data_IF_332670953990
#
_entry.id   IF_332670953990
#
_cell.length_a   1.000
_cell.length_b   1.000
_cell.length_c   1.000
_cell.angle_alpha   90.00
_cell.angle_beta   90.00
_cell.angle_gamma   90.00
#
_symmetry.space_group_name_H-M   'P 1'
#
loop_
_entity.id
_entity.type
_entity.pdbx_description
1 polymer ?
#
# COMPACT_ATOMS: atom_id res chain seq x y z
N UNK A 1 24.89 -0.98 -19.47
CA UNK A 1 23.92 -1.55 -18.53
C UNK A 1 22.89 -0.78 -18.68
N UNK A 2 23.07 0.57 -17.96
CA UNK A 2 21.46 1.54 -18.23
C UNK A 2 20.68 1.95 -19.76
N UNK A 3 21.59 1.15 -21.03
CA UNK A 3 20.68 1.38 -22.33
C UNK A 3 19.77 0.39 -22.59
N UNK A 4 19.95 -0.99 -21.65
CA UNK A 4 19.49 -2.31 -21.67
C UNK A 4 18.02 -2.00 -20.47
N UNK A 5 18.17 -1.40 -19.63
CA UNK A 5 17.47 -0.85 -18.84
C UNK A 5 16.50 -0.37 -19.29
N UNK A 6 16.41 0.96 -19.91
CA UNK A 6 15.62 1.80 -20.81
C UNK A 6 14.84 0.73 -21.85
N UNK A 7 15.41 0.09 -22.78
CA UNK A 7 15.22 -0.73 -23.47
C UNK A 7 13.86 -2.01 -22.87
N UNK A 8 14.44 -2.28 -21.97
CA UNK A 8 13.22 -3.35 -21.01
C UNK A 8 12.29 -2.68 -20.33
N UNK A 9 12.50 -1.10 -19.99
CA UNK A 9 11.25 -0.46 -19.92
C UNK A 9 10.26 0.27 -20.55
N UNK A 10 11.19 0.42 -21.84
CA UNK A 10 10.07 0.84 -23.12
C UNK A 10 9.19 0.04 -23.26
N UNK A 11 9.68 -1.40 -23.93
CA UNK A 11 9.20 -2.24 -24.48
C UNK A 11 7.91 -3.05 -23.36
N UNK A 12 8.28 -2.67 -21.86
CA UNK A 12 6.62 -3.00 -21.43
C UNK A 12 5.86 -2.30 -21.42
N UNK A 13 6.28 -0.88 -21.76
CA UNK A 13 5.26 -0.04 -22.21
C UNK A 13 4.10 0.36 -23.01
N UNK A 14 4.85 -0.77 -24.07
CA UNK A 14 4.05 -0.81 -25.37
C UNK A 14 2.82 -1.45 -25.13
N UNK A 15 3.53 -3.13 -24.29
CA UNK A 15 2.54 -3.83 -24.21
C UNK A 15 1.16 -3.00 -23.32
N UNK A 16 1.21 -2.18 -22.72
CA UNK A 16 0.38 -1.79 -21.70
C UNK A 16 -0.52 -0.54 -21.95
N UNK A 17 -0.05 -0.09 -23.32
CA UNK A 17 -0.93 0.79 -24.13
C UNK A 17 -2.11 0.14 -24.82
N UNK A 18 -2.04 -1.39 -25.52
CA UNK A 18 -3.01 -1.17 -26.30
C UNK A 18 -4.24 -1.91 -25.43
N UNK A 19 -4.45 -1.61 -24.28
CA UNK A 19 -5.76 -2.25 -23.75
C UNK A 19 -6.91 -0.50 -22.64
N UNK A 20 -6.87 0.04 -23.66
CA UNK A 20 -7.04 1.06 -22.67
C UNK A 20 -8.86 1.47 -21.93
N UNK A 21 -9.49 0.77 -22.20
CA UNK A 21 -10.76 1.04 -21.57
C UNK A 21 -11.24 -0.02 -20.69
N UNK A 22 -10.73 -1.17 -21.11
CA UNK A 22 -10.63 -2.45 -20.25
C UNK A 22 -9.63 -2.00 -18.35
N UNK A 23 -8.64 -1.26 -18.64
CA UNK A 23 -7.69 -0.89 -18.12
C UNK A 23 -8.18 -0.02 -17.67
N UNK A 24 -8.73 1.25 -17.59
CA UNK A 24 -9.93 2.38 -16.93
C UNK A 24 -10.53 1.68 -16.12
N UNK A 25 -11.60 0.76 -16.17
CA UNK A 25 -12.36 -0.36 -15.14
C UNK A 25 -11.62 -0.91 -14.03
N UNK A 26 -10.54 -1.32 -14.66
CA UNK A 26 -9.87 -2.47 -13.40
C UNK A 26 -9.28 -1.35 -12.77
N UNK A 27 -8.53 -0.34 -13.04
CA UNK A 27 -7.67 0.83 -12.30
C UNK A 27 -8.64 0.90 -11.30
N UNK A 28 -10.17 1.52 -11.67
CA UNK A 28 -11.12 2.00 -11.53
C UNK A 28 -11.54 0.87 -9.79
N UNK A 29 -12.15 -0.24 -10.13
CA UNK A 29 -12.20 -1.46 -8.96
C UNK A 29 -10.98 -1.33 -8.00
N UNK A 30 -10.04 -1.41 -8.40
CA UNK A 30 -8.73 -1.94 -7.38
C UNK A 30 -8.81 -0.53 -6.73
N UNK A 31 -9.25 0.65 -7.09
CA UNK A 31 -9.00 2.16 -6.70
C UNK A 31 -10.18 1.87 -5.27
N UNK A 32 -11.30 1.50 -5.79
CA UNK A 32 -12.29 1.20 -4.70
C UNK A 32 -12.13 0.52 -3.62
N UNK A 33 -11.15 -0.56 -3.86
CA UNK A 33 -10.60 -1.82 -3.14
C UNK A 33 -9.85 -1.07 -1.58
N UNK A 34 -8.60 0.14 -2.57
CA UNK A 34 -7.90 0.40 -1.60
C UNK A 34 -8.94 1.79 -0.20
N UNK A 35 -9.77 2.62 -1.28
CA UNK A 35 -10.32 2.93 -0.40
C UNK A 35 -11.77 2.44 0.92
N UNK A 36 -11.90 0.99 0.23
CA UNK A 36 -12.54 0.37 1.35
C UNK A 36 -11.89 -0.15 2.48
N UNK A 37 -10.26 -0.33 1.98
CA UNK A 37 -8.99 -1.25 2.81
C UNK A 37 -8.75 0.26 4.06
N UNK A 38 -8.87 1.44 3.85
CA UNK A 38 -8.84 2.74 4.43
C UNK A 38 -9.78 2.70 5.68
N UNK A 39 -11.24 2.60 4.69
CA UNK A 39 -12.07 3.07 6.08
C UNK A 39 -12.25 1.41 6.92
N UNK A 40 -12.48 0.66 6.76
CA UNK A 40 -11.85 -0.41 7.67
C UNK A 40 -11.16 -0.41 8.61
N UNK A 41 -9.74 0.07 8.54
CA UNK A 41 -8.33 0.86 9.14
C UNK A 41 -9.38 1.42 10.06
N UNK A 42 -9.87 2.07 9.43
CA UNK A 42 -10.38 3.53 10.45
C UNK A 42 -11.21 2.66 11.74
N UNK A 43 -11.88 2.06 11.20
CA UNK A 43 -12.98 0.97 12.09
C UNK A 43 -12.58 0.54 12.72
N UNK A 44 -11.32 -0.31 12.37
CA UNK A 44 -10.25 -0.92 13.75
C UNK A 44 -9.89 -0.28 14.25
N UNK A 45 -9.39 0.92 14.19
CA UNK A 45 -8.83 2.04 15.05
C UNK A 45 -10.07 2.52 16.19
N UNK A 46 -11.12 2.86 15.79
CA UNK A 46 -12.48 2.75 16.46
C UNK A 46 -12.25 2.05 17.51
N UNK A 47 -12.69 0.43 16.93
CA UNK A 47 -13.09 -0.69 17.61
C UNK A 47 -12.05 -1.20 18.56
N UNK A 48 -10.97 -0.71 18.34
CA UNK A 48 -9.71 -1.10 18.71
C UNK A 48 -9.47 -0.43 20.50
N UNK A 49 -10.05 0.69 20.38
CA UNK A 49 -9.88 1.80 21.50
C UNK A 49 -9.20 2.96 20.85
N UNK A 50 -8.63 2.93 20.36
CA UNK A 50 -8.17 4.44 18.94
C UNK A 50 -8.96 5.15 18.87
N UNK A 51 -9.18 5.55 19.91
CA UNK A 51 -10.94 6.77 19.10
C UNK A 51 -10.00 8.08 19.22
N UNK A 52 -9.13 8.52 19.41
CA UNK A 52 -8.87 9.86 18.88
C UNK A 52 -8.28 9.74 17.82
N UNK A 53 -7.66 8.75 17.37
CA UNK A 53 -6.93 8.51 16.37
C UNK A 53 -7.73 8.52 15.36
N UNK A 54 -9.29 7.42 15.53
CA UNK A 54 -10.14 7.55 14.53
C UNK A 54 -10.85 8.90 14.35
N UNK A 55 -10.65 9.73 15.12
CA UNK A 55 -11.40 11.47 15.06
C UNK A 55 -10.60 12.04 14.16
N UNK A 56 -9.39 11.64 14.87
CA UNK A 56 -8.19 12.61 13.90
C UNK A 56 -8.48 12.22 12.09
N UNK A 57 -8.02 11.00 11.84
CA UNK A 57 -8.25 10.25 10.34
C UNK A 57 -9.81 10.88 9.81
N UNK A 58 -10.61 10.57 10.74
CA UNK A 58 -11.99 10.54 10.03
C UNK A 58 -11.77 12.00 9.39
N UNK A 59 -11.41 13.03 9.67
CA UNK A 59 -11.33 14.22 9.40
C UNK A 59 -10.91 14.58 8.04
N UNK A 60 -9.61 14.00 7.70
CA UNK A 60 -8.96 14.05 6.87
C UNK A 60 -8.57 12.66 5.76
N UNK A 61 -9.65 12.50 5.75
CA UNK A 61 -10.59 10.76 4.73
C UNK A 61 -10.30 11.16 3.78
N UNK A 62 -11.07 12.01 3.29
CA UNK A 62 -10.87 12.37 1.64
C UNK A 62 -9.63 12.82 1.11
N UNK A 63 -8.06 13.66 2.05
CA UNK A 63 -6.98 13.47 1.28
C UNK A 63 -6.11 11.82 1.41
N UNK A 64 -6.96 11.45 2.49
CA UNK A 64 -6.33 10.00 2.64
C UNK A 64 -6.31 9.23 1.23
N UNK A 65 -8.00 9.20 0.96
CA UNK A 65 -8.66 8.30 0.30
C UNK A 65 -7.74 9.13 -1.12
N UNK A 66 -8.04 10.03 -1.63
CA UNK A 66 -7.11 10.48 -2.82
C UNK A 66 -5.95 10.53 -2.64
N UNK A 67 -4.93 10.37 -1.91
CA UNK A 67 -3.93 9.32 -1.84
C UNK A 67 -3.84 8.08 -2.21
N UNK A 68 -4.54 6.85 -1.83
CA UNK A 68 -4.04 5.81 -1.75
C UNK A 68 -4.62 5.63 -3.62
N UNK A 69 -5.58 6.03 -3.97
CA UNK A 69 -6.23 5.84 -5.42
C UNK A 69 -5.02 6.73 -6.30
N UNK A 70 -4.11 8.17 -5.29
CA UNK A 70 -3.26 8.55 -6.59
C UNK A 70 -2.14 7.73 -6.78
N UNK A 71 -1.81 7.02 -5.78
CA UNK A 71 -0.40 5.96 -6.02
C UNK A 71 -0.74 5.03 -7.10
N UNK A 72 -2.01 4.28 -7.62
CA UNK A 72 -1.92 3.88 -8.69
C UNK A 72 -2.15 3.95 -9.99
N UNK A 73 -2.26 5.52 -10.01
CA UNK A 73 -2.49 6.30 -11.58
C UNK A 73 -0.88 6.23 -11.99
N UNK A 74 -0.90 6.24 -13.98
CA UNK A 74 0.29 6.94 -14.55
C UNK A 74 1.76 5.58 -14.17
N UNK A 75 1.61 4.57 -14.42
CA UNK A 75 2.66 3.22 -14.38
C UNK A 75 3.35 3.37 -13.54
N UNK A 76 2.84 4.24 -12.26
CA UNK A 76 3.70 3.50 -10.86
C UNK A 76 3.52 2.25 -10.18
N UNK A 77 2.68 1.39 -11.08
CA UNK A 77 2.46 0.06 -10.57
C UNK A 77 3.90 -0.93 -10.58
N UNK A 78 4.99 0.03 -11.36
CA UNK A 78 5.89 -1.07 -11.23
C UNK A 78 6.95 -0.97 -10.18
N UNK A 79 7.34 -0.11 -9.44
CA UNK A 79 7.38 0.04 -8.36
C UNK A 79 7.02 -0.08 -7.06
N UNK A 80 5.90 -1.48 -6.95
CA UNK A 80 4.97 -1.73 -5.97
C UNK A 80 5.20 -3.12 -5.25
N UNK A 81 6.37 -3.55 -6.03
CA UNK A 81 7.31 -4.89 -5.73
C UNK A 81 8.31 -4.68 -4.94
N UNK A 82 8.40 -5.44 -4.10
CA UNK A 82 9.51 -5.95 -2.68
C UNK A 82 9.44 -7.66 -2.66
N UNK A 83 10.06 -8.19 -2.46
CA UNK A 83 10.67 -9.88 -2.52
C UNK A 83 10.96 -9.49 -0.92
N UNK A 84 10.62 -9.83 -0.11
CA UNK A 84 11.10 -10.01 1.73
C UNK A 84 11.93 -11.14 1.83
N UNK A 85 12.41 -11.98 0.94
CA UNK A 85 13.85 -12.71 1.12
C UNK A 85 15.03 -12.11 0.26
N UNK A 86 14.91 -11.15 -0.60
CA UNK A 86 16.15 -10.05 -1.23
C UNK A 86 16.44 -9.28 -1.32
N UNK A 87 15.40 -8.62 -0.34
CA UNK A 87 15.41 -7.16 -0.20
C UNK A 87 15.42 -6.16 -1.81
N UNK A 88 14.62 -6.88 -2.71
CA UNK A 88 14.97 -6.15 -3.94
C UNK A 88 13.76 -6.00 -4.62
N UNK A 89 12.93 -4.96 -5.52
CA UNK A 89 11.63 -4.86 -6.58
C UNK A 89 12.41 -5.54 -7.87
N UNK A 90 11.84 -4.65 -8.67
CA UNK A 90 11.41 -5.39 -10.20
C UNK A 90 13.32 -4.72 -10.27
N UNK A 91 13.63 -5.54 -11.19
CA UNK A 91 15.21 -5.02 -11.56
C UNK A 91 15.15 -3.79 -12.68
N UNK A 92 15.72 -2.64 -12.05
CA UNK A 92 16.09 -1.21 -12.57
C UNK A 92 14.82 -0.34 -11.68
N UNK A 93 13.82 -0.78 -10.97
CA UNK A 93 12.95 -0.04 -10.70
C UNK A 93 13.20 0.35 -9.10
N UNK A 94 12.26 1.88 -8.67
CA UNK A 94 12.68 1.74 -6.92
C UNK A 94 12.00 0.60 -6.32
N UNK A 95 11.96 0.37 -5.21
CA UNK A 95 11.44 -1.20 -4.33
C UNK A 95 9.62 -0.30 -3.94
N UNK A 96 8.91 -1.37 -3.66
CA UNK A 96 7.98 -0.49 -2.53
C UNK A 96 8.10 0.17 -1.59
N UNK A 97 9.21 -0.79 -0.85
CA UNK A 97 9.94 0.30 0.49
C UNK A 97 10.71 1.46 0.24
N UNK A 98 11.08 1.61 -0.91
CA UNK A 98 11.89 3.24 -1.11
C UNK A 98 10.80 4.44 -1.21
N UNK A 99 9.64 3.68 -2.19
CA UNK A 99 8.12 4.58 -2.40
C UNK A 99 7.72 5.09 -1.09
N UNK A 100 7.67 3.99 -0.12
CA UNK A 100 7.13 3.75 0.77
C UNK A 100 7.80 5.03 1.61
N UNK A 101 9.24 4.78 1.65
CA UNK A 101 9.75 5.20 2.76
C UNK A 101 9.71 7.10 2.37
N UNK A 102 9.84 7.30 0.99
CA UNK A 102 9.54 8.40 0.42
C UNK A 102 8.10 9.21 0.39
N UNK A 103 6.81 8.28 0.64
CA UNK A 103 5.68 9.22 0.57
C UNK A 103 5.79 9.48 2.36
N UNK A 104 5.54 8.58 3.09
CA UNK A 104 5.74 8.54 4.33
C UNK A 104 6.58 9.61 4.65
N UNK A 105 7.81 9.86 4.59
CA UNK A 105 8.63 11.23 4.86
C UNK A 105 8.00 12.12 3.95
N UNK A 106 7.35 12.05 3.01
CA UNK A 106 6.60 14.08 2.72
C UNK A 106 5.36 13.82 3.36
N UNK A 107 4.66 12.94 3.90
CA UNK A 107 3.53 13.10 5.00
C UNK A 107 3.89 13.67 6.17
N UNK A 108 5.15 13.26 7.03
CA UNK A 108 5.66 14.21 7.90
C UNK A 108 6.29 15.53 7.27
N UNK A 109 6.94 15.91 6.56
CA UNK A 109 7.43 16.98 6.26
C UNK A 109 5.90 17.74 6.16
N UNK A 110 5.02 17.74 5.08
CA UNK A 110 4.13 18.78 5.17
C UNK A 110 3.09 18.59 6.48
N UNK A 111 2.96 17.59 7.32
CA UNK A 111 2.72 17.74 8.76
C UNK A 111 3.79 18.74 9.14
N UNK A 112 4.61 19.05 9.30
CA UNK A 112 5.74 19.72 9.95
C UNK A 112 5.30 21.16 9.25
N UNK A 113 5.13 21.67 8.08
CA UNK A 113 4.91 22.74 7.40
C UNK A 113 3.47 23.40 7.95
N UNK A 114 2.36 22.46 8.12
CA UNK A 114 1.07 22.87 8.74
C UNK A 114 0.16 22.54 7.43
N UNK A 115 0.84 22.13 6.39
CA UNK A 115 0.05 21.77 5.05
C UNK A 115 -0.92 19.77 4.99
N UNK A 116 -1.54 20.05 6.19
CA UNK A 116 -2.38 18.83 6.63
C UNK A 116 -3.10 17.78 6.01
N UNK A 117 -3.49 18.45 4.39
CA UNK A 117 -4.53 17.73 3.51
C UNK A 117 -3.22 16.76 2.83
N UNK A 118 -2.25 17.65 2.38
CA UNK A 118 -1.11 17.24 1.47
C UNK A 118 -0.32 15.95 2.24
N UNK A 119 -0.50 16.07 3.48
CA UNK A 119 0.32 15.16 4.48
C UNK A 119 -0.20 13.95 4.25
N UNK A 120 -1.70 13.64 4.73
CA UNK A 120 -3.08 13.04 4.69
C UNK A 120 -2.68 12.39 3.52
N UNK A 121 -2.90 13.07 1.91
CA UNK A 121 -2.40 12.64 0.81
C UNK A 121 -1.22 11.96 0.50
N UNK A 122 -0.33 12.47 0.85
CA UNK A 122 0.67 11.58 1.06
C UNK A 122 1.24 10.33 2.26
N UNK A 123 0.28 10.41 2.84
CA UNK A 123 0.31 9.30 4.12
C UNK A 123 -0.69 8.11 3.16
N UNK A 124 -1.80 8.72 2.16
CA UNK A 124 -2.76 7.98 1.50
C UNK A 124 -1.96 6.85 0.80
N UNK A 125 -0.97 7.47 -0.39
CA UNK A 125 0.25 6.98 -1.15
C UNK A 125 1.24 6.10 -0.25
N UNK A 126 1.52 6.08 0.97
CA UNK A 126 2.54 5.12 1.49
C UNK A 126 1.11 4.04 2.02
N UNK A 127 0.41 4.04 2.68
CA UNK A 127 -0.95 2.96 2.87
C UNK A 127 -1.11 2.40 1.81
N UNK A 128 -1.53 2.97 0.63
CA UNK A 128 -1.57 2.07 -0.65
C UNK A 128 -0.54 0.79 -1.23
N UNK A 129 1.18 1.25 -0.56
CA UNK A 129 2.34 0.40 -0.99
C UNK A 129 2.18 -0.57 0.47
N UNK A 130 1.37 -0.41 1.21
CA UNK A 130 1.31 -1.25 2.49
C UNK A 130 0.18 -2.58 2.26
N UNK A 131 -1.17 -2.20 1.70
CA UNK A 131 -1.94 -3.05 0.99
C UNK A 131 -1.71 -3.50 -0.03
N UNK A 132 -1.13 -2.82 -0.58
CA UNK A 132 -0.52 -3.66 -2.32
C UNK A 132 1.05 -5.07 -1.71
N UNK A 133 1.33 -4.86 -0.57
CA UNK A 133 2.06 -5.45 -0.33
C UNK A 133 2.06 -6.68 0.43
N UNK A 134 -0.07 -7.20 0.64
CA UNK A 134 -0.63 -8.04 0.66
C UNK A 134 -0.83 -9.32 0.03
N UNK A 135 -0.47 -8.36 -1.34
CA UNK A 135 -0.77 -8.93 -2.76
C UNK A 135 0.21 -10.06 -2.81
N UNK A 136 0.16 -11.57 -2.95
CA UNK A 136 1.84 -12.50 -2.92
C UNK A 136 2.28 -12.11 -4.37
N UNK A 137 1.84 -11.37 -5.45
CA UNK A 137 2.16 -11.21 -6.58
C UNK A 137 3.51 -9.70 -6.79
N UNK A 138 3.07 -9.26 -5.61
CA UNK A 138 3.56 -7.94 -4.93
C UNK A 138 4.79 -8.20 -4.55
N UNK A 139 5.07 -9.53 -4.26
CA UNK A 139 6.27 -10.14 -3.29
C UNK A 139 7.40 -11.09 -3.96
N UNK A 140 6.43 -11.34 -5.14
CA UNK A 140 7.34 -12.48 -6.22
C UNK A 140 7.20 -12.31 -7.40
N UNK A 141 8.10 -12.37 -8.24
CA UNK A 141 7.98 -11.72 -9.56
C UNK A 141 7.64 -13.38 -10.25
N UNK A 142 7.99 -14.58 -9.60
CA UNK A 142 7.69 -15.88 -9.86
C UNK A 142 5.92 -15.82 -10.21
N UNK A 143 5.58 -15.16 -9.27
CA UNK A 143 4.03 -15.25 -9.46
C UNK A 143 3.44 -14.25 -10.34
N UNK A 144 3.96 -13.37 -11.29
CA UNK A 144 3.33 -12.48 -12.02
C UNK A 144 2.55 -13.10 -13.10
N UNK A 145 2.79 -14.46 -13.53
CA UNK A 145 2.55 -15.05 -14.49
C UNK A 145 0.86 -15.15 -14.35
N UNK A 146 0.40 -15.78 -12.77
CA UNK A 146 -0.97 -15.38 -12.20
C UNK A 146 -1.81 -14.23 -11.97
N UNK A 147 -0.80 -12.81 -11.75
CA UNK A 147 -0.90 -11.61 -11.45
C UNK A 147 -2.41 -11.47 -12.23
N UNK A 148 -2.63 -11.76 -13.41
CA UNK A 148 -3.58 -11.03 -14.55
C UNK A 148 -5.00 -11.77 -13.95
N UNK A 149 -5.16 -13.07 -13.56
CA UNK A 149 -5.58 -14.19 -13.37
C UNK A 149 -6.36 -13.91 -12.21
N UNK A 150 -5.50 -13.38 -11.04
CA UNK A 150 -5.94 -12.48 -9.69
C UNK A 150 -6.71 -11.68 -9.61
N UNK A 151 -6.20 -10.65 -10.27
CA UNK A 151 -7.00 -9.17 -10.46
C UNK A 151 -8.03 -9.39 -11.47
N UNK A 152 -8.48 -10.20 -12.25
CA UNK A 152 -9.73 -10.45 -12.58
C UNK A 152 -10.39 -11.08 -12.04
N UNK A 153 -10.16 -12.22 -10.92
CA UNK A 153 -11.06 -12.79 -9.90
C UNK A 153 -11.44 -11.79 -8.69
N UNK A 154 -10.44 -10.40 -8.56
CA UNK A 154 -10.68 -9.78 -7.66
C UNK A 154 -11.94 -8.54 -8.06
N UNK A 155 -11.71 -8.59 -9.55
CA UNK A 155 -12.93 -7.54 -10.26
C UNK A 155 -14.15 -8.32 -10.27
N UNK A 156 -14.15 -9.96 -10.51
CA UNK A 156 -15.63 -10.64 -10.61
C UNK A 156 -16.18 -10.63 -9.18
N UNK A 157 -15.31 -10.29 -8.20
CA UNK A 157 -15.83 -10.44 -6.53
C UNK A 157 -16.14 -9.33 -6.13
N UNK A 158 -15.90 -7.93 -6.95
CA UNK A 158 -16.34 -6.55 -6.19
C UNK A 158 -17.07 -6.27 -5.49
N UNK A 159 -18.35 -6.74 -6.21
CA UNK A 159 -19.68 -6.69 -5.81
C UNK A 159 -19.81 -6.54 -4.03
N UNK A 160 -19.19 -7.64 -3.84
CA UNK A 160 -19.36 -8.56 -2.18
C UNK A 160 -18.05 -8.29 -1.56
N UNK A 161 -17.68 -7.30 -1.65
CA UNK A 161 -16.31 -6.60 -1.00
C UNK A 161 -16.55 -6.63 0.72
N UNK A 162 -17.18 -6.85 0.80
CA UNK A 162 -18.26 -6.60 2.37
C UNK A 162 -18.08 -7.88 3.21
N UNK A 163 -17.94 -8.65 2.28
CA UNK A 163 -17.53 -10.11 2.68
C UNK A 163 -16.22 -10.09 3.49
N UNK A 164 -15.29 -9.50 2.68
CA UNK A 164 -14.06 -9.46 3.81
C UNK A 164 -13.20 -8.41 4.40
N UNK A 165 -14.34 -7.83 5.33
CA UNK A 165 -14.38 -6.86 5.96
C UNK A 165 -14.18 -7.69 7.61
N UNK A 166 -13.23 -6.82 7.97
CA UNK A 166 -13.11 -6.92 9.58
C UNK A 166 -12.57 -5.25 10.28
N UNK A 167 -13.73 -5.46 11.53
CA UNK A 167 -13.77 -4.27 11.90
C UNK A 167 -12.92 -4.02 13.69
N UNK A 168 -11.79 -5.20 14.10
CA UNK A 168 -11.08 -4.90 14.96
C UNK A 168 -9.74 -5.98 14.66
N UNK A 169 -9.12 -5.81 15.60
CA UNK A 169 -7.98 -6.53 15.69
C UNK A 169 -7.02 -5.83 14.68
N UNK A 170 -6.31 -4.99 14.77
CA UNK A 170 -5.39 -4.48 14.31
C UNK A 170 -4.09 -5.04 14.28
N UNK A 171 -3.02 -4.89 13.24
CA UNK A 171 -1.56 -5.19 13.61
C UNK A 171 -0.81 -4.04 13.93
N UNK A 172 -0.25 -3.83 15.18
CA UNK A 172 0.40 -2.89 15.70
C UNK A 172 1.76 -3.23 15.93
N UNK A 173 3.02 -2.86 14.65
CA UNK A 173 4.77 -2.74 15.13
C UNK A 173 4.84 -1.57 15.21
N UNK A 174 5.79 -1.74 16.18
CA UNK A 174 6.93 -0.64 16.62
C UNK A 174 7.57 0.20 15.63
N UNK A 175 7.24 -0.03 14.23
CA UNK A 175 7.67 0.74 12.92
C UNK A 175 6.94 0.64 11.71
N UNK A 176 6.65 1.89 11.04
CA UNK A 176 5.84 1.93 9.65
C UNK A 176 6.75 0.84 8.69
N UNK A 177 8.30 0.99 8.86
CA UNK A 177 8.57 0.64 7.99
C UNK A 177 8.78 -1.01 7.98
N UNK A 178 8.42 -1.73 8.88
CA UNK A 178 7.82 -2.74 9.54
C UNK A 178 7.47 -3.80 8.23
N UNK A 179 5.88 -3.04 8.18
CA UNK A 179 4.60 -3.35 7.24
C UNK A 179 4.71 -4.13 6.16
N UNK A 180 5.41 -3.37 5.15
CA UNK A 180 5.48 -3.90 3.73
C UNK A 180 6.96 -4.87 3.91
N UNK A 181 7.88 -5.70 4.80
CA UNK A 181 8.21 -6.93 4.86
C UNK A 181 7.33 -7.68 5.71
N UNK A 182 6.87 -7.34 6.59
CA UNK A 182 5.93 -8.73 7.02
C UNK A 182 4.57 -8.59 6.23
N UNK A 183 4.16 -8.19 5.19
CA UNK A 183 2.89 -8.70 4.30
C UNK A 183 3.42 -9.05 3.62
N UNK A 184 4.34 -8.67 2.67
CA UNK A 184 5.10 -9.65 1.98
C UNK A 184 5.51 -11.00 2.23
N UNK A 185 6.14 -11.38 3.12
CA UNK A 185 6.24 -12.72 3.96
C UNK A 185 4.91 -13.51 4.09
N UNK A 186 3.96 -12.70 4.80
CA UNK A 186 2.90 -13.45 4.76
C UNK A 186 2.17 -13.93 3.92
N UNK A 187 2.01 -13.09 3.27
CA UNK A 187 1.31 -13.24 1.73
C UNK A 187 1.70 -14.44 1.13
N UNK A 188 2.86 -14.26 0.85
CA UNK A 188 3.76 -15.63 -0.03
C UNK A 188 3.67 -16.69 0.72
N UNK A 189 3.76 -16.96 2.05
CA UNK A 189 3.03 -18.00 2.76
C UNK A 189 1.30 -18.50 2.69
N UNK A 190 0.88 -17.10 2.77
CA UNK A 190 -0.79 -17.98 2.33
C UNK A 190 -0.80 -18.25 1.24
N UNK A 191 -0.13 -18.12 0.30
CA UNK A 191 -0.29 -18.07 -1.63
C UNK A 191 0.36 -19.37 -1.49
N UNK A 192 1.47 -20.31 -0.56
CA UNK A 192 2.17 -21.65 -0.82
C UNK A 192 1.39 -22.19 0.05
N UNK A 193 0.40 -22.36 1.34
CA UNK A 193 -0.31 -22.84 1.84
C UNK A 193 -1.56 -23.29 1.01
N UNK A 194 -2.10 -22.47 0.10
CA UNK A 194 -3.24 -22.51 -1.07
C UNK A 194 -2.41 -23.01 -2.12
N UNK A 195 -1.50 -23.37 -2.67
CA UNK A 195 -1.08 -23.71 -3.70
C UNK A 195 -1.02 -25.22 -4.45
N UNK A 196 -1.70 -25.97 -3.71
CA UNK A 196 -2.34 -27.44 -3.80
C UNK A 196 -3.74 -27.45 -4.48
N UNK A 197 -4.40 -26.09 -4.06
CA UNK A 197 -6.23 -26.30 -4.31
C UNK A 197 -6.36 -26.28 -6.12
N UNK A 198 -7.17 -27.23 -6.21
CA UNK A 198 -7.21 -27.19 -7.92
C UNK A 198 -8.23 -26.52 -8.26
N UNK A 199 -8.91 -25.95 -7.86
CA UNK A 199 -10.01 -25.16 -8.06
C UNK A 199 -9.57 -23.88 -7.69
N UNK A 200 -9.74 -22.77 -8.99
CA UNK A 200 -9.28 -21.15 -8.86
C UNK A 200 -9.86 -20.37 -8.04
N UNK A 201 -11.25 -20.63 -8.09
CA UNK A 201 -11.71 -19.54 -7.43
C UNK A 201 -12.00 -20.06 -5.85
N UNK A 202 -11.99 -21.32 -5.63
CA UNK A 202 -11.73 -21.81 -3.98
C UNK A 202 -10.61 -21.27 -3.74
N UNK A 203 -9.25 -21.15 -4.24
CA UNK A 203 -8.07 -20.89 -3.84
C UNK A 203 -7.85 -19.30 -3.75
N UNK A 204 -8.52 -18.13 -5.14
CA UNK A 204 -8.40 -17.82 -4.94
C UNK A 204 -9.10 -16.35 -3.67
N UNK A 205 -10.54 -16.81 -3.27
CA UNK A 205 -11.25 -17.06 -1.96
C UNK A 205 -10.48 -16.88 -0.94
N UNK A 206 -9.74 -18.13 -0.72
CA UNK A 206 -9.29 -18.79 0.65
C UNK A 206 -8.04 -17.52 1.22
N UNK A 207 -7.49 -17.21 -0.54
CA UNK A 207 -6.15 -16.31 -0.29
C UNK A 207 -6.49 -14.97 -0.22
N UNK A 208 -7.66 -14.33 -1.12
CA UNK A 208 -8.11 -13.21 -0.68
C UNK A 208 -8.65 -13.04 0.86
N UNK A 209 -9.37 -13.61 1.37
CA UNK A 209 -9.96 -13.90 2.71
C UNK A 209 -8.93 -13.86 3.53
N UNK A 210 -8.04 -14.18 3.40
CA UNK A 210 -6.30 -13.76 4.10
C UNK A 210 -5.83 -12.40 4.17
N UNK A 211 -5.49 -12.21 2.81
CA UNK A 211 -5.06 -10.96 2.73
C UNK A 211 -5.43 -9.55 2.79
N UNK A 212 -6.97 -9.44 2.35
CA UNK A 212 -7.76 -8.30 2.76
C UNK A 212 -7.88 -8.09 4.18
N UNK A 213 -7.72 -8.99 4.99
CA UNK A 213 -8.04 -8.73 6.49
C UNK A 213 -6.29 -8.09 7.07
N UNK A 214 -5.05 -9.00 6.35
CA UNK A 214 -4.16 -8.85 6.52
C UNK A 214 -3.99 -7.05 6.04
N UNK A 215 -4.06 -6.73 5.10
CA UNK A 215 -4.20 -5.23 4.47
C UNK A 215 -5.06 -3.95 5.43
N UNK A 216 -6.42 -4.67 5.80
CA UNK A 216 -7.23 -3.87 6.67
C UNK A 216 -6.07 -3.58 8.52
N UNK A 217 -5.89 -4.77 8.38
CA UNK A 217 -5.26 -4.58 9.75
C UNK A 217 -3.86 -4.04 10.07
N UNK A 218 -2.88 -3.88 8.75
CA UNK A 218 -1.66 -3.36 8.65
C UNK A 218 -1.93 -2.25 8.29
N UNK A 219 -2.94 -1.79 7.70
CA UNK A 219 -2.99 -0.11 7.40
C UNK A 219 -3.45 0.23 8.56
N UNK A 220 -4.54 -0.02 9.37
CA UNK A 220 -4.42 0.48 10.97
C UNK A 220 -3.39 0.27 11.34
N UNK A 221 -2.47 -0.47 11.57
CA UNK A 221 -1.21 -0.04 12.17
C UNK A 221 -0.31 0.67 11.67
N UNK A 222 -0.10 1.37 10.43
CA UNK A 222 0.33 2.33 9.93
C UNK A 222 0.03 3.85 10.35
N UNK A 223 -1.51 4.06 10.59
CA UNK A 223 -2.27 5.08 10.87
C UNK A 223 -1.84 5.54 12.38
N UNK A 224 -2.05 4.51 12.95
CA UNK A 224 -1.54 4.96 14.69
C UNK A 224 -0.34 5.12 14.52
N UNK A 225 1.16 4.57 13.49
CA UNK A 225 2.13 4.80 13.72
C UNK A 225 2.57 6.48 13.23
N UNK A 226 1.76 6.44 12.18
CA UNK A 226 1.82 8.30 11.94
C UNK A 226 0.95 8.86 13.03
N UNK A 227 0.32 8.83 13.71
CA UNK A 227 -0.58 9.69 14.23
C UNK A 227 0.56 9.93 15.64
N UNK A 228 0.85 8.40 16.37
CA UNK A 228 2.20 8.49 17.59
C UNK A 228 2.97 10.06 17.00
N UNK A 229 3.54 9.89 15.73
CA UNK A 229 4.72 9.95 15.61
C UNK A 229 4.38 11.97 15.38
N UNK A 230 3.40 11.86 14.72
CA UNK A 230 3.18 13.81 14.98
C UNK A 230 2.63 14.36 16.16
N UNK A 231 2.45 13.21 17.48
CA UNK A 231 2.33 13.91 18.32
C UNK A 231 3.41 13.44 19.65
N UNK A 232 4.52 13.18 19.15
CA UNK A 232 5.26 12.62 19.92
C UNK A 232 6.39 13.98 20.23
N UNK A 233 6.46 14.57 21.34
CA UNK A 233 6.65 15.72 21.42
C UNK A 233 8.32 16.34 21.57
N UNK A 234 9.24 15.25 21.42
CA UNK A 234 10.63 14.82 20.95
C UNK A 234 10.45 15.12 19.35
N UNK A 235 9.78 15.10 18.48
CA UNK A 235 9.78 15.55 16.87
C UNK A 235 9.84 16.97 16.70
N UNK A 236 9.66 17.70 17.65
CA UNK A 236 9.32 19.15 17.13
C UNK A 236 11.23 19.90 17.44
N UNK A 237 11.80 19.06 18.23
CA UNK A 237 12.95 19.47 18.07
C UNK A 237 14.40 18.40 17.05
N UNK A 238 13.53 17.46 16.54
CA UNK A 238 14.05 17.13 15.52
C UNK A 238 14.04 17.80 14.08
N UNK A 239 12.95 18.18 13.80
CA UNK A 239 12.30 18.88 12.90
C UNK A 239 13.20 19.76 12.74
N UNK A 240 13.39 20.16 13.71
CA UNK A 240 13.98 21.96 13.87
C UNK A 240 15.91 21.57 13.45
N UNK A 241 16.67 20.45 13.41
CA UNK A 241 17.85 20.14 13.41
C UNK A 241 17.49 19.85 11.71
N UNK A 242 16.60 19.33 11.18
CA UNK A 242 16.49 18.92 9.51
C UNK A 242 16.66 20.54 8.58
N UNK A 243 15.96 21.29 9.55
CA UNK A 243 15.79 22.54 8.69
C UNK A 243 17.14 23.04 8.33
N UNK A 244 18.02 22.65 9.05
CA UNK A 244 19.45 23.07 9.02
C UNK A 244 20.59 22.98 8.10
N UNK A 245 20.20 21.90 7.46
CA UNK A 245 20.70 20.73 6.65
C UNK A 245 20.40 20.72 5.23
N UNK A 246 19.10 21.25 5.48
CA UNK A 246 18.20 21.03 3.75
C UNK A 246 18.70 22.55 3.31
N UNK A 247 19.10 23.66 3.78
CA UNK A 247 19.38 24.68 3.23
C UNK A 247 20.70 24.82 2.80
N UNK A 248 21.52 23.67 2.79
CA UNK A 248 23.04 23.93 1.63
C UNK A 248 22.67 22.52 0.56
N UNK A 249 21.64 22.09 0.07
CA UNK A 249 21.39 21.80 -1.26
C UNK A 249 20.37 22.66 -2.21
N UNK A 250 20.60 23.57 -2.24
CA UNK A 250 20.15 24.27 -3.59
C UNK A 250 21.19 23.41 -4.83
#
# INVERSE_FOLDING_TARGET
MEVIEKAYGSAFKTVLWFVKPIKKLFIKTLCEVHVFLNNNALQILKNDGYTKEFEFFEKYKDSLNKGVVWADQDFKSREHFYNPYTQKGLYGCKTSMQNFEKYYCHALVHWDCEDYDKAMFYLGAAVHLIQDSTIPQHGSINLLKSHRSYEQWVIKVHDDFEHYSIVSGGTYLDSPYKYIPYNAKHAIQICTRYSLIKNYEEKYEKIANNTFHMAQRTTAGCLLNFYTKIYDIDFAEAAMKCREDVGKCE
#
